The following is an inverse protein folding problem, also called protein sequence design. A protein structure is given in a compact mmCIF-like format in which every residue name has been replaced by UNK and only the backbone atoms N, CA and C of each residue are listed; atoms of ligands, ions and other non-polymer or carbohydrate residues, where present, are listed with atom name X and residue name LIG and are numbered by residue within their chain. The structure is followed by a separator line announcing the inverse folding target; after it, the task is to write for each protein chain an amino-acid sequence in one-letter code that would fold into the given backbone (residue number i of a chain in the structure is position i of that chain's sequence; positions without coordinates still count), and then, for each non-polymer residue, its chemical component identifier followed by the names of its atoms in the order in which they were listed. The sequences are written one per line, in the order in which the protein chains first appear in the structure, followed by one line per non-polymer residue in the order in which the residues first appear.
data_IF_082820962023
#
_entry.id   IF_082820962023
#
_cell.length_a   1.000
_cell.length_b   1.000
_cell.length_c   1.000
_cell.angle_alpha   90.00
_cell.angle_beta   90.00
_cell.angle_gamma   90.00
#
_symmetry.space_group_name_H-M   'P 1'
#
loop_
_entity.id
_entity.type
_entity.pdbx_description
1 polymer ?
#
# COMPACT_ATOMS: atom_id res chain seq x y z
N UNK A 1 -8.52 -8.83 -3.99
CA UNK A 1 -7.44 -9.55 -3.57
C UNK A 1 -6.53 -8.29 -3.53
N UNK A 2 -5.44 -8.07 -2.87
CA UNK A 2 -4.75 -6.91 -2.50
C UNK A 2 -3.23 -8.05 -2.44
N UNK A 3 -2.13 -7.51 -3.03
CA UNK A 3 -0.97 -7.86 -2.85
C UNK A 3 0.56 -7.55 -2.98
N UNK A 4 1.11 -7.02 -1.89
CA UNK A 4 2.65 -6.48 -1.74
C UNK A 4 3.61 -7.95 -2.37
N UNK A 5 4.61 -7.51 -3.66
CA UNK A 5 5.53 -8.88 -4.02
C UNK A 5 6.61 -7.81 -4.38
N UNK A 6 7.89 -8.31 -3.93
CA UNK A 6 9.29 -8.08 -4.43
C UNK A 6 9.34 -7.96 -5.82
N UNK A 7 10.15 -7.48 -6.78
CA UNK A 7 10.99 -7.53 -8.07
C UNK A 7 11.48 -9.17 -8.45
N UNK A 8 11.95 -9.86 -7.35
CA UNK A 8 12.17 -11.46 -8.11
C UNK A 8 10.75 -12.41 -8.13
N UNK A 9 9.65 -11.51 -7.89
CA UNK A 9 8.09 -12.48 -6.82
C UNK A 9 8.15 -12.94 -5.97
N UNK A 10 8.47 -12.82 -4.91
CA UNK A 10 8.69 -12.99 -3.47
C UNK A 10 7.32 -12.08 -3.07
N UNK A 11 5.91 -12.48 -2.33
CA UNK A 11 5.53 -12.10 -1.98
C UNK A 11 5.57 -11.80 -0.23
N UNK A 12 5.30 -10.86 -0.18
CA UNK A 12 5.48 -10.31 1.19
C UNK A 12 4.20 -10.13 2.29
N UNK A 13 3.33 -9.37 1.45
CA UNK A 13 1.82 -9.43 2.36
C UNK A 13 0.84 -9.73 1.41
N UNK A 14 -0.27 -10.35 1.53
CA UNK A 14 -1.76 -10.31 0.96
C UNK A 14 -3.17 -10.12 1.44
N UNK A 15 -3.88 -9.41 1.27
CA UNK A 15 -5.46 -9.50 1.68
C UNK A 15 -6.32 -10.16 0.60
N UNK A 16 -7.57 -10.16 1.60
CA UNK A 16 -8.41 -11.06 0.68
C UNK A 16 -9.66 -9.87 0.51
N UNK A 17 -9.95 -9.47 -0.67
CA UNK A 17 -11.04 -8.04 0.01
C UNK A 17 -12.43 -8.94 -0.52
N UNK A 18 -12.84 -8.49 0.81
CA UNK A 18 -14.49 -9.29 1.07
C UNK A 18 -15.49 -7.98 1.09
N UNK A 19 -15.33 -7.16 0.43
CA UNK A 19 -16.84 -6.41 -0.06
C UNK A 19 -17.44 -5.13 1.36
N UNK A 20 -18.32 -5.22 1.85
CA UNK A 20 -18.56 -4.27 2.87
C UNK A 20 -18.36 -4.60 4.18
N UNK A 21 -17.86 -6.08 4.15
CA UNK A 21 -17.69 -6.45 5.78
C UNK A 21 -15.94 -6.66 5.47
N UNK A 22 -15.08 -6.03 4.67
CA UNK A 22 -13.64 -5.55 5.01
C UNK A 22 -13.41 -4.26 5.71
N UNK A 23 -12.42 -4.90 6.87
CA UNK A 23 -12.02 -4.02 8.04
C UNK A 23 -11.37 -2.67 7.43
N UNK A 24 -11.08 -2.99 6.39
CA UNK A 24 -10.48 -1.75 5.40
C UNK A 24 -11.13 -0.90 4.52
N UNK A 25 -12.58 -1.35 4.45
CA UNK A 25 -13.27 -0.57 3.70
C UNK A 25 -13.57 0.95 4.35
N UNK A 26 -13.85 1.82 3.27
CA UNK A 26 -14.67 3.00 3.79
C UNK A 26 -13.39 4.10 3.30
N UNK A 27 -13.84 5.23 3.66
CA UNK A 27 -13.08 6.06 3.18
C UNK A 27 -11.57 5.99 3.52
N UNK A 28 -10.21 6.44 2.65
CA UNK A 28 -9.35 5.81 3.36
C UNK A 28 -9.00 4.34 2.73
N UNK A 29 -9.69 4.05 2.14
CA UNK A 29 -9.22 2.53 1.70
C UNK A 29 -7.89 2.08 1.39
N UNK A 30 -7.99 2.71 0.22
CA UNK A 30 -6.62 2.70 -0.27
C UNK A 30 -5.44 2.71 0.66
N UNK A 31 -5.61 3.67 1.54
CA UNK A 31 -4.08 3.78 2.40
C UNK A 31 -4.07 2.92 2.84
N UNK A 32 -5.21 2.12 3.62
CA UNK A 32 -5.27 1.24 4.98
C UNK A 32 -4.64 0.21 4.56
N UNK A 33 -4.91 -0.40 3.07
CA UNK A 33 -4.46 -1.53 2.11
C UNK A 33 -2.77 -0.75 1.88
N UNK A 34 -2.85 -0.30 1.23
CA UNK A 34 -1.08 0.20 1.15
C UNK A 34 -0.81 -0.14 2.86
N UNK A 35 -0.94 0.70 3.64
CA UNK A 35 -0.18 0.39 5.09
C UNK A 35 0.04 -1.02 6.15
N UNK A 36 -1.16 -1.96 5.48
CA UNK A 36 -1.04 -3.16 6.01
C UNK A 36 -0.65 -3.71 5.39
N UNK A 37 0.05 -3.48 3.71
CA UNK A 37 0.67 -5.04 3.05
C UNK A 37 1.96 -4.28 3.13
N UNK A 38 2.50 -3.13 4.01
CA UNK A 38 3.32 -2.46 4.00
C UNK A 38 4.03 -3.18 5.85
N UNK A 39 3.23 -3.59 6.08
CA UNK A 39 3.58 -4.22 8.10
C UNK A 39 4.61 -5.04 8.08
N UNK A 40 5.55 -3.84 8.54
CA UNK A 40 7.00 -4.86 8.77
C UNK A 40 7.96 -4.25 7.73
N UNK A 41 7.77 -3.66 7.08
CA UNK A 41 8.54 -2.66 5.82
C UNK A 41 9.15 -1.42 5.93
N UNK A 42 8.37 -0.95 7.13
CA UNK A 42 8.60 0.63 7.22
C UNK A 42 10.05 0.43 7.67
N UNK A 43 10.63 2.13 7.59
CA UNK A 43 12.18 2.57 7.82
C UNK A 43 12.60 1.77 6.97
N UNK A 44 12.65 0.91 6.12
CA UNK A 44 13.64 0.29 5.12
C UNK A 44 13.94 1.07 3.93
N UNK A 45 13.99 2.02 3.82
CA UNK A 45 14.15 2.89 2.66
C UNK A 45 13.66 2.10 1.38
N UNK A 46 12.72 1.65 1.25
CA UNK A 46 12.40 0.77 0.22
C UNK A 46 11.21 1.46 -1.12
N UNK A 47 11.25 1.62 -2.26
CA UNK A 47 10.17 2.24 -3.14
C UNK A 47 9.18 1.57 -3.98
N UNK A 48 7.97 1.74 -3.06
CA UNK A 48 6.63 1.12 -3.53
C UNK A 48 6.12 1.37 -4.73
N UNK A 49 5.74 0.73 -5.66
CA UNK A 49 5.12 1.21 -7.03
C UNK A 49 3.97 0.00 -6.75
N UNK A 50 3.21 1.31 -7.26
CA UNK A 50 1.15 1.02 -6.95
C UNK A 50 0.57 1.70 -8.22
N UNK A 51 -0.64 1.04 -8.65
CA UNK A 51 -1.34 1.84 -9.58
C UNK A 51 -2.26 3.00 -8.58
N UNK A 52 -2.89 3.46 -9.83
CA UNK A 52 -3.66 5.06 -9.47
C UNK A 52 -4.89 4.70 -8.27
N UNK A 53 -5.05 3.61 -8.06
CA UNK A 53 -6.34 3.13 -7.16
C UNK A 53 -5.39 3.08 -5.84
N UNK A 54 -3.95 3.24 -5.71
CA UNK A 54 -3.74 3.01 -4.41
C UNK A 54 -2.64 4.48 -4.14
N UNK A 55 -3.16 5.05 -5.02
CA UNK A 55 -2.21 6.42 -4.83
C UNK A 55 -2.57 7.48 -4.86
N UNK A 56 -2.13 8.42 -3.71
CA UNK A 56 -2.49 9.85 -3.16
C UNK A 56 -1.55 10.62 -2.76
N UNK A 57 -1.32 12.58 -2.81
CA UNK A 57 -0.98 13.16 -1.96
C UNK A 57 -0.59 12.40 -0.68
N UNK A 58 -1.33 12.05 0.48
CA UNK A 58 -1.90 12.22 1.55
C UNK A 58 -1.19 10.59 1.66
N UNK A 59 -1.37 9.55 0.85
CA UNK A 59 -0.48 8.32 1.09
C UNK A 59 0.76 8.08 0.72
N UNK A 60 1.14 9.59 -0.03
CA UNK A 60 2.91 9.20 -0.66
C UNK A 60 3.63 10.05 0.72
N UNK A 61 3.08 11.27 0.84
CA UNK A 61 3.21 11.96 2.62
C UNK A 61 3.15 11.02 4.22
N UNK A 62 2.41 9.95 4.25
CA UNK A 62 2.45 8.89 5.13
C UNK A 62 3.70 7.92 5.02
N UNK A 63 3.78 7.40 3.79
CA UNK A 63 4.63 6.55 3.60
C UNK A 63 6.40 7.28 3.38
N UNK A 64 6.36 8.78 3.15
CA UNK A 64 7.60 9.37 3.41
C UNK A 64 7.86 9.87 4.65
N UNK A 65 6.96 9.95 5.51
CA UNK A 65 7.26 9.61 7.33
C UNK A 65 7.99 8.37 7.46
N UNK A 66 7.86 7.47 6.76
CA UNK A 66 7.94 5.98 7.35
C UNK A 66 9.68 5.70 6.60
N UNK A 67 10.07 6.33 5.96
CA UNK A 67 11.19 6.12 5.01
C UNK A 67 10.98 5.30 4.08
N UNK A 68 9.79 5.37 3.30
CA UNK A 68 9.16 4.49 2.49
C UNK A 68 8.98 5.62 1.08
N UNK A 69 9.04 5.40 -0.17
CA UNK A 69 8.86 6.32 -1.25
C UNK A 69 7.81 5.43 -2.06
N UNK A 70 7.14 6.16 -2.79
CA UNK A 70 6.08 5.89 -3.55
C UNK A 70 5.97 6.44 -4.81
N UNK A 71 5.73 5.96 -5.78
CA UNK A 71 5.80 5.99 -7.08
C UNK A 71 4.57 5.03 -8.06
N UNK A 72 3.84 6.04 -8.65
CA UNK A 72 3.13 5.72 -9.08
C UNK A 72 1.87 6.92 -10.33
N UNK A 73 0.79 6.43 -10.67
CA UNK A 73 0.00 7.41 -11.27
C UNK A 73 -1.16 7.97 -11.03
N UNK A 74 -1.52 9.28 -10.71
CA UNK A 74 -2.83 9.82 -10.45
C UNK A 74 -4.16 9.74 -11.34
N UNK A 75 -4.82 9.47 -10.69
CA UNK A 75 -6.31 9.70 -11.70
C UNK A 75 -6.89 11.23 -11.71
#
# INVERSE_FOLDING_TARGET
MYKLAATNGYTWNYGIYTGQQDPMAGLGHAQAVVMNLLDGLEGCYRTVVADNFYTSIPVAKCLLEGDTYLIGTLR
#
